data_IF_770489105448
#
_entry.id   IF_770489105448
#
_cell.length_a   1.000
_cell.length_b   1.000
_cell.length_c   1.000
_cell.angle_alpha   90.00
_cell.angle_beta   90.00
_cell.angle_gamma   90.00
#
_symmetry.space_group_name_H-M   'P 1'
#
loop_
_entity.id
_entity.type
_entity.pdbx_description
1 polymer ?
#
# COMPACT_ATOMS: atom_id res chain seq x y z
N UNK A 1 -23.08 46.46 33.80
CA UNK A 1 -21.93 46.55 33.35
C UNK A 1 -21.50 45.33 32.77
N UNK A 2 -21.44 44.13 31.95
CA UNK A 2 -20.85 43.20 31.70
C UNK A 2 -20.08 42.88 30.22
N UNK A 3 -19.25 43.32 30.50
CA UNK A 3 -18.19 42.83 29.19
C UNK A 3 -18.18 41.77 28.50
N UNK A 4 -18.66 41.52 27.63
CA UNK A 4 -19.17 40.39 26.31
C UNK A 4 -17.08 39.93 26.30
N UNK A 5 -16.67 38.97 25.89
CA UNK A 5 -15.74 38.33 25.61
C UNK A 5 -15.78 38.44 23.98
N UNK A 6 -14.75 39.26 23.45
CA UNK A 6 -14.14 39.37 22.45
C UNK A 6 -14.30 38.08 21.35
N UNK A 7 -14.41 37.60 20.62
CA UNK A 7 -14.52 36.58 20.02
C UNK A 7 -12.75 36.55 19.07
N UNK A 8 -12.47 35.82 19.80
CA UNK A 8 -10.70 36.00 18.64
C UNK A 8 -10.81 35.51 17.08
N UNK A 9 -9.96 36.70 16.23
CA UNK A 9 -10.58 36.05 14.93
C UNK A 9 -9.80 34.17 14.54
N UNK A 10 -10.63 33.68 13.98
CA UNK A 10 -9.87 32.34 13.23
C UNK A 10 -9.02 32.46 12.79
N UNK A 11 -7.47 31.77 13.37
CA UNK A 11 -6.43 31.99 12.35
C UNK A 11 -7.05 31.74 10.53
N UNK A 12 -6.45 33.19 10.12
CA UNK A 12 -6.74 33.38 8.78
C UNK A 12 -5.56 31.98 8.17
N UNK A 13 -6.23 31.39 7.30
CA UNK A 13 -5.26 30.01 6.33
C UNK A 13 -4.26 30.76 5.75
N UNK A 14 -2.80 30.61 5.26
CA UNK A 14 -2.24 31.37 4.50
C UNK A 14 -2.41 31.54 3.06
N UNK A 15 -2.84 32.68 2.59
CA UNK A 15 -3.04 32.99 1.08
C UNK A 15 -1.72 32.88 0.41
N UNK A 16 -1.63 32.17 -0.41
CA UNK A 16 -0.26 32.14 -0.99
C UNK A 16 -0.68 33.20 -2.48
N UNK A 17 0.36 33.66 -3.63
CA UNK A 17 -0.06 33.89 -4.99
C UNK A 17 0.49 33.07 -5.48
N UNK A 18 -0.16 33.04 -7.00
CA UNK A 18 0.16 31.64 -7.90
C UNK A 18 1.88 31.69 -7.89
N UNK A 19 3.06 32.50 -7.69
CA UNK A 19 3.95 32.15 -7.50
C UNK A 19 4.34 31.22 -6.32
N UNK A 20 3.94 31.69 -5.27
CA UNK A 20 4.05 30.81 -4.16
C UNK A 20 3.18 29.89 -4.15
N UNK A 21 2.38 29.09 -4.66
CA UNK A 21 1.68 28.13 -4.72
C UNK A 21 2.45 27.22 -5.71
N UNK A 22 2.72 27.80 -6.66
CA UNK A 22 3.68 26.74 -7.47
C UNK A 22 5.02 26.42 -7.18
N UNK A 23 5.79 27.47 -6.52
CA UNK A 23 7.00 26.85 -5.28
C UNK A 23 6.80 26.07 -4.35
N UNK A 24 5.79 26.00 -3.64
CA UNK A 24 5.52 25.01 -2.37
C UNK A 24 4.88 23.96 -3.21
N UNK A 25 4.52 23.59 -4.09
CA UNK A 25 3.95 21.90 -4.85
C UNK A 25 4.62 21.76 -5.71
N UNK A 26 6.27 22.66 -5.70
CA UNK A 26 6.94 21.72 -7.01
C UNK A 26 6.92 22.15 -8.30
N UNK A 27 5.85 22.93 -8.65
CA UNK A 27 5.31 22.74 -10.47
C UNK A 27 6.18 24.01 -10.77
N UNK A 28 5.97 24.63 -12.12
CA UNK A 28 5.81 25.78 -12.98
C UNK A 28 4.67 26.35 -12.51
N UNK A 29 4.80 27.72 -12.65
CA UNK A 29 3.47 28.39 -12.83
C UNK A 29 3.14 28.66 -14.19
N UNK A 30 3.50 28.12 -14.90
CA UNK A 30 2.91 27.58 -16.60
C UNK A 30 1.90 26.65 -16.09
N UNK A 31 2.13 25.19 -15.18
CA UNK A 31 1.94 24.13 -15.23
C UNK A 31 0.29 24.31 -14.65
N UNK A 32 0.38 24.97 -13.00
CA UNK A 32 -0.41 25.59 -12.42
C UNK A 32 -1.79 26.56 -12.87
N UNK A 33 -1.19 27.18 -13.62
CA UNK A 33 -2.15 28.05 -14.86
C UNK A 33 -2.81 27.13 -16.07
N UNK A 34 -2.08 26.22 -16.71
CA UNK A 34 -2.64 25.32 -17.40
C UNK A 34 -3.78 24.40 -16.41
N UNK A 35 -3.88 23.92 -15.51
CA UNK A 35 -4.29 23.14 -14.45
C UNK A 35 -5.45 23.64 -14.45
N UNK A 36 -5.25 25.38 -13.91
CA UNK A 36 -6.41 26.29 -13.48
C UNK A 36 -7.19 26.09 -14.67
N UNK A 37 -6.71 26.59 -16.28
CA UNK A 37 -7.57 26.97 -16.92
C UNK A 37 -8.69 25.17 -17.75
N UNK A 38 -7.92 24.28 -17.40
CA UNK A 38 -8.30 22.82 -17.68
C UNK A 38 -9.72 22.95 -16.24
N UNK A 39 -9.75 23.70 -15.37
CA UNK A 39 -11.23 23.33 -14.10
C UNK A 39 -10.73 22.37 -13.45
N UNK A 40 -9.37 21.51 -13.01
CA UNK A 40 -8.43 21.32 -12.32
C UNK A 40 -8.29 21.51 -10.84
N UNK A 41 -8.28 23.23 -11.02
CA UNK A 41 -8.61 24.07 -9.78
C UNK A 41 -10.14 24.90 -9.90
N UNK A 42 -10.11 25.13 -8.62
CA UNK A 42 -11.25 26.43 -8.44
C UNK A 42 -10.67 27.51 -8.49
N UNK A 43 -11.36 28.84 -8.43
CA UNK A 43 -10.68 29.63 -8.84
C UNK A 43 -10.36 30.23 -7.62
N UNK A 44 -9.22 31.00 -7.49
CA UNK A 44 -8.28 32.02 -6.57
C UNK A 44 -9.58 32.95 -5.96
N UNK A 45 -9.16 33.16 -5.07
CA UNK A 45 -9.91 34.74 -4.56
C UNK A 45 -9.41 36.21 -4.88
N UNK A 46 -9.90 36.69 -5.93
CA UNK A 46 -9.31 37.38 -5.81
C UNK A 46 -9.45 38.85 -5.20
N UNK A 47 -8.56 39.76 -5.19
CA UNK A 47 -7.70 40.68 -4.49
C UNK A 47 -7.02 41.89 -5.53
N UNK A 48 -7.74 42.86 -5.76
CA UNK A 48 -7.70 43.37 -7.20
C UNK A 48 -7.38 42.59 -8.12
N UNK A 49 -6.32 42.94 -9.06
CA UNK A 49 -5.55 41.85 -10.42
C UNK A 49 -5.00 40.81 -9.61
N UNK A 50 -4.77 40.27 -8.02
CA UNK A 50 -3.78 39.16 -7.80
C UNK A 50 -5.13 38.21 -7.25
N UNK A 51 -4.61 37.09 -7.62
CA UNK A 51 -5.48 35.66 -7.28
C UNK A 51 -4.52 35.19 -6.25
N UNK A 52 -5.52 34.95 -5.28
CA UNK A 52 -4.73 34.18 -3.68
C UNK A 52 -5.52 32.71 -3.83
N UNK A 53 -4.43 32.07 -3.41
CA UNK A 53 -4.69 30.28 -3.59
C UNK A 53 -4.96 29.94 -1.83
N UNK A 54 -5.50 29.06 -1.50
CA UNK A 54 -5.65 28.37 0.10
C UNK A 54 -4.79 26.90 0.20
N UNK A 55 -5.16 26.28 0.92
CA UNK A 55 -5.13 24.93 1.06
C UNK A 55 -5.75 24.12 0.29
N UNK A 56 -6.65 24.16 0.18
CA UNK A 56 -7.70 23.34 -0.89
C UNK A 56 -6.76 23.19 -2.43
N UNK A 57 -5.96 24.40 -2.69
CA UNK A 57 -5.82 24.33 -4.10
C UNK A 57 -4.34 23.65 -3.75
N UNK A 58 -3.53 23.79 -2.87
CA UNK A 58 -2.20 22.83 -2.60
C UNK A 58 -2.83 21.27 -2.27
N UNK A 59 -3.44 20.85 -1.93
CA UNK A 59 -4.27 19.73 -1.77
C UNK A 59 -3.92 19.24 -3.24
N UNK A 60 -4.90 20.19 -3.84
CA UNK A 60 -5.57 19.50 -5.43
C UNK A 60 -4.55 19.47 -6.26
N UNK A 61 -3.67 20.70 -6.27
CA UNK A 61 -2.28 20.42 -7.30
C UNK A 61 -1.23 19.38 -6.98
N UNK A 62 -1.06 18.89 -5.38
CA UNK A 62 -0.22 17.60 -5.23
C UNK A 62 -1.26 16.24 -5.57
N UNK A 63 -2.85 15.92 -5.56
CA UNK A 63 -3.07 14.84 -6.05
C UNK A 63 -3.13 15.02 -7.47
N UNK A 64 -2.96 16.10 -7.96
CA UNK A 64 -2.92 16.42 -9.75
C UNK A 64 -1.62 15.26 -9.90
N UNK A 65 -0.40 15.76 -9.58
CA UNK A 65 0.71 15.32 -9.45
C UNK A 65 0.85 14.14 -9.05
N UNK A 66 0.78 13.48 -7.99
CA UNK A 66 0.95 12.07 -7.73
C UNK A 66 -0.11 11.08 -8.59
N UNK A 67 -1.22 11.29 -8.96
CA UNK A 67 -1.70 10.55 -10.11
C UNK A 67 -0.84 10.53 -11.02
N UNK A 68 -0.59 11.46 -11.78
CA UNK A 68 -0.09 11.80 -12.88
C UNK A 68 1.70 10.98 -13.23
N UNK A 69 2.46 11.05 -11.67
CA UNK A 69 3.29 10.10 -11.48
C UNK A 69 3.40 8.71 -11.14
N UNK A 70 1.70 8.53 -10.95
CA UNK A 70 1.15 6.84 -11.14
C UNK A 70 0.85 6.71 -12.42
N UNK A 71 0.99 7.29 -13.58
CA UNK A 71 0.62 6.49 -15.01
C UNK A 71 -0.57 7.17 -15.40
N UNK A 72 -1.32 7.58 -14.22
CA UNK A 72 -2.60 7.89 -15.03
C UNK A 72 -2.73 9.61 -16.18
N UNK A 73 -3.87 9.13 -17.47
CA UNK A 73 -3.42 10.35 -17.96
C UNK A 73 -4.14 11.66 -17.80
N UNK A 74 -3.97 12.86 -17.84
CA UNK A 74 -4.35 13.82 -17.77
C UNK A 74 -5.61 14.38 -17.56
N UNK A 75 -6.42 13.63 -18.68
CA UNK A 75 -7.56 13.59 -18.79
C UNK A 75 -8.65 12.85 -17.68
N UNK A 76 -8.06 11.45 -17.75
CA UNK A 76 -8.37 10.65 -16.34
C UNK A 76 -8.67 11.40 -15.08
N UNK A 77 -7.36 12.15 -14.74
CA UNK A 77 -7.48 13.10 -13.53
C UNK A 77 -8.42 14.17 -13.64
N UNK A 78 -8.72 14.96 -14.54
CA UNK A 78 -9.82 15.70 -15.19
C UNK A 78 -11.15 15.22 -14.71
N UNK A 79 -11.50 14.53 -15.43
CA UNK A 79 -12.22 13.08 -14.88
C UNK A 79 -12.94 13.06 -13.70
N UNK A 80 -12.07 12.41 -12.74
CA UNK A 80 -12.17 12.06 -11.34
C UNK A 80 -12.22 13.21 -10.48
N UNK A 81 -11.57 14.43 -10.85
CA UNK A 81 -11.97 15.33 -10.02
C UNK A 81 -12.88 16.73 -10.35
N UNK A 82 -13.56 16.39 -11.87
CA UNK A 82 -14.85 16.94 -11.88
C UNK A 82 -16.48 16.85 -11.38
N UNK A 83 -16.21 15.59 -10.85
CA UNK A 83 -17.40 15.14 -10.02
C UNK A 83 -17.51 14.87 -8.80
N UNK A 84 -16.40 15.28 -7.95
CA UNK A 84 -15.77 15.85 -6.74
C UNK A 84 -16.25 16.74 -5.72
N UNK A 85 -16.94 17.50 -5.10
CA UNK A 85 -16.47 18.71 -4.33
C UNK A 85 -15.45 19.10 -3.40
N UNK A 86 -15.28 20.61 -3.26
CA UNK A 86 -14.20 20.74 -2.32
C UNK A 86 -14.06 20.08 -1.31
N UNK A 87 -12.36 19.98 -0.91
CA UNK A 87 -12.36 19.63 0.51
C UNK A 87 -11.84 17.72 0.11
N UNK A 88 -12.02 17.09 -0.43
CA UNK A 88 -11.81 15.93 -0.99
C UNK A 88 -10.37 15.62 -1.40
N UNK A 89 -10.00 16.85 -1.78
CA UNK A 89 -8.35 16.22 -2.47
C UNK A 89 -7.07 15.93 -1.41
N UNK A 90 -7.62 16.37 -0.69
CA UNK A 90 -6.73 16.16 0.87
C UNK A 90 -6.67 14.88 0.90
N UNK A 91 -8.34 14.74 1.26
CA UNK A 91 -8.37 13.19 1.64
C UNK A 91 -8.29 12.00 0.46
N UNK A 92 -8.27 12.25 -0.47
CA UNK A 92 -8.00 11.10 -1.74
C UNK A 92 -6.13 11.27 -1.61
N UNK A 93 -5.17 12.75 -1.67
CA UNK A 93 -3.91 12.72 -0.82
C UNK A 93 -3.68 11.27 -0.17
N UNK A 94 -4.36 11.58 1.35
CA UNK A 94 -3.53 10.85 2.26
C UNK A 94 -4.01 9.47 2.10
N UNK A 95 -5.41 9.05 1.46
CA UNK A 95 -5.98 7.67 0.86
C UNK A 95 -4.68 7.37 -0.02
N UNK A 96 -3.82 7.88 -0.90
CA UNK A 96 -3.02 7.57 -2.10
C UNK A 96 -1.61 7.71 -1.17
N UNK A 97 -1.34 8.22 0.09
CA UNK A 97 0.05 7.95 0.67
C UNK A 97 -0.34 6.83 1.32
N UNK A 98 -1.13 6.45 2.24
CA UNK A 98 -1.14 5.67 2.71
C UNK A 98 -1.01 3.98 1.71
N UNK A 99 -1.45 4.00 0.71
CA UNK A 99 -1.05 3.11 -0.23
C UNK A 99 0.43 2.88 -0.52
N UNK A 100 1.26 3.98 -0.35
CA UNK A 100 2.46 4.07 -0.51
C UNK A 100 3.45 3.81 1.00
N UNK A 101 2.46 3.79 1.71
CA UNK A 101 3.16 3.31 2.96
C UNK A 101 3.27 1.69 2.63
N UNK A 102 4.52 0.65 3.47
CA UNK A 102 4.40 -0.25 3.39
C UNK A 102 3.12 -0.72 4.28
N UNK A 103 2.49 -1.60 3.84
CA UNK A 103 1.58 -2.34 4.62
C UNK A 103 2.46 -3.89 5.20
N UNK A 104 3.04 -3.72 6.30
CA UNK A 104 3.33 -4.73 6.72
C UNK A 104 5.21 -4.29 7.55
N UNK A 105 5.65 -5.49 7.76
CA UNK A 105 7.24 -5.17 8.01
C UNK A 105 7.68 -4.48 7.38
N UNK A 106 8.43 -3.14 7.30
CA UNK A 106 9.39 -2.33 5.83
C UNK A 106 10.56 -3.54 5.79
N UNK A 107 10.46 -4.38 4.95
CA UNK A 107 11.41 -5.10 4.49
C UNK A 107 12.04 -4.82 2.98
N UNK A 108 13.16 -4.10 3.58
CA UNK A 108 13.62 -3.03 2.30
C UNK A 108 14.82 -4.27 1.28
N UNK A 109 14.26 -4.20 0.40
CA UNK A 109 15.17 -4.86 -0.80
C UNK A 109 16.45 -4.98 -0.49
N UNK A 110 17.10 -6.41 -0.76
CA UNK A 110 18.08 -6.43 0.04
C UNK A 110 19.45 -6.94 -1.32
N UNK A 111 20.56 -6.54 -1.85
CA UNK A 111 20.93 -7.18 -2.67
C UNK A 111 21.89 -8.53 -2.29
N UNK A 112 21.78 -9.38 -2.64
CA UNK A 112 22.60 -10.84 -3.20
C UNK A 112 23.18 -11.19 -4.03
N UNK A 113 24.47 -12.38 -3.87
CA UNK A 113 25.17 -12.97 -4.56
C UNK A 113 24.10 -13.94 -5.06
N UNK A 114 24.70 -14.17 -6.45
CA UNK A 114 23.59 -15.82 -6.82
C UNK A 114 23.93 -17.06 -6.42
N UNK A 115 25.24 -16.95 -5.74
CA UNK A 115 26.25 -17.87 -4.93
C UNK A 115 25.85 -17.90 -3.56
N UNK A 116 25.74 -16.69 -2.96
CA UNK A 116 25.42 -16.97 -1.38
C UNK A 116 24.09 -17.17 -1.59
N UNK A 117 22.68 -17.14 -2.41
CA UNK A 117 21.30 -18.01 -2.23
C UNK A 117 21.72 -19.07 -2.74
N UNK A 118 22.45 -19.75 -3.44
CA UNK A 118 22.23 -21.09 -4.06
C UNK A 118 22.90 -21.52 -2.68
N UNK A 119 23.81 -20.90 -2.35
CA UNK A 119 24.59 -21.61 -0.98
C UNK A 119 24.00 -21.89 -0.02
N UNK A 120 23.22 -20.70 0.17
CA UNK A 120 21.82 -21.08 1.73
C UNK A 120 21.12 -22.29 1.27
N UNK A 121 20.29 -22.41 0.32
CA UNK A 121 19.48 -23.64 -0.44
C UNK A 121 20.18 -24.66 -0.28
N UNK A 122 21.45 -24.85 -0.55
CA UNK A 122 22.33 -26.18 -0.70
C UNK A 122 22.12 -26.73 -2.37
N UNK A 123 21.66 -25.67 -3.17
CA UNK A 123 21.78 -26.53 -4.55
C UNK A 123 22.62 -25.49 -5.58
N UNK A 124 22.81 -26.15 -7.07
CA UNK A 124 23.70 -25.65 -7.74
C UNK A 124 23.83 -24.58 -8.26
N UNK A 125 24.68 -23.21 -8.98
CA UNK A 125 24.39 -21.97 -9.20
C UNK A 125 23.62 -22.35 -9.89
N UNK A 126 23.60 -23.18 -11.18
CA UNK A 126 23.08 -23.03 -12.25
C UNK A 126 21.83 -23.85 -12.06
N UNK A 127 20.95 -23.75 -10.85
CA UNK A 127 19.61 -23.91 -10.96
C UNK A 127 18.63 -23.59 -11.15
N UNK A 128 17.26 -23.70 -11.99
CA UNK A 128 16.45 -23.12 -12.67
C UNK A 128 16.01 -22.12 -11.39
N UNK A 129 15.63 -22.76 -10.18
CA UNK A 129 15.15 -22.31 -9.19
C UNK A 129 15.37 -20.45 -9.16
N UNK A 130 16.46 -20.05 -9.19
CA UNK A 130 17.26 -18.71 -9.34
C UNK A 130 16.01 -17.78 -10.74
N UNK A 131 15.84 -18.17 -11.77
CA UNK A 131 15.00 -17.96 -12.63
C UNK A 131 13.29 -17.67 -11.91
N UNK A 132 13.01 -18.57 -11.61
CA UNK A 132 11.75 -19.19 -10.90
C UNK A 132 11.32 -17.87 -9.70
N UNK A 133 12.51 -17.48 -9.11
CA UNK A 133 11.82 -16.44 -7.80
C UNK A 133 11.83 -15.02 -8.47
N UNK A 134 12.71 -14.96 -9.60
CA UNK A 134 12.58 -13.55 -10.74
C UNK A 134 11.65 -13.69 -11.27
N UNK A 135 11.04 -14.69 -11.87
CA UNK A 135 9.87 -14.67 -12.24
C UNK A 135 8.54 -14.61 -11.91
N UNK A 136 8.60 -15.40 -10.86
CA UNK A 136 7.49 -14.88 -9.40
C UNK A 136 7.05 -13.38 -8.65
N UNK A 137 8.55 -12.59 -8.90
CA UNK A 137 8.58 -10.99 -8.98
C UNK A 137 9.28 -11.31 -7.04
N UNK A 138 9.55 -12.30 -6.79
CA UNK A 138 10.42 -12.40 -5.54
C UNK A 138 11.48 -11.47 -5.03
N UNK A 139 12.34 -11.27 -6.51
CA UNK A 139 13.78 -10.86 -6.82
C UNK A 139 13.75 -10.26 -8.53
N UNK A 140 14.48 -9.32 -8.18
CA UNK A 140 15.08 -8.77 -9.92
C UNK A 140 16.68 -9.20 -9.75
N UNK A 141 17.24 -9.22 -11.18
CA UNK A 141 18.28 -9.50 -11.73
C UNK A 141 18.81 -7.90 -11.44
N UNK A 142 19.78 -7.71 -10.85
CA UNK A 142 21.05 -6.37 -10.90
C UNK A 142 21.95 -6.85 -12.16
N UNK A 143 22.66 -8.09 -12.44
CA UNK A 143 23.88 -8.45 -13.59
C UNK A 143 23.78 -9.89 -13.26
N UNK A 144 24.80 -10.44 -13.85
CA UNK A 144 25.08 -11.43 -14.05
C UNK A 144 24.65 -12.43 -12.72
N UNK A 145 25.72 -12.18 -11.89
CA UNK A 145 25.96 -12.27 -10.07
C UNK A 145 25.24 -11.97 -9.41
N UNK A 146 24.69 -11.12 -9.42
CA UNK A 146 23.75 -10.21 -8.50
C UNK A 146 22.31 -10.44 -8.46
N UNK A 147 21.64 -10.12 -7.12
CA UNK A 147 20.05 -10.48 -7.18
C UNK A 147 19.63 -9.41 -5.92
N UNK A 148 18.60 -8.98 -6.49
CA UNK A 148 18.30 -7.76 -5.87
C UNK A 148 16.56 -8.91 -5.03
N UNK A 149 16.63 -9.03 -3.72
CA UNK A 149 15.65 -9.75 -3.19
C UNK A 149 14.21 -8.74 -3.03
N UNK A 150 13.21 -9.15 -3.61
CA UNK A 150 12.28 -7.60 -3.22
C UNK A 150 11.36 -8.23 -2.04
N UNK A 151 11.49 -9.87 -1.84
CA UNK A 151 10.92 -10.19 -0.42
C UNK A 151 11.66 -10.89 0.26
N UNK A 152 12.91 -10.70 1.06
CA UNK A 152 13.85 -11.60 1.54
C UNK A 152 13.88 -12.38 2.22
N UNK A 153 12.82 -12.14 3.35
CA UNK A 153 12.16 -13.12 4.03
C UNK A 153 11.42 -14.24 3.83
N UNK A 154 10.82 -14.24 2.58
CA UNK A 154 10.34 -14.95 1.72
C UNK A 154 11.35 -16.27 1.15
N UNK A 155 12.18 -15.47 0.63
CA UNK A 155 13.10 -16.17 0.03
C UNK A 155 14.10 -16.77 0.83
N UNK A 156 14.29 -16.19 1.88
CA UNK A 156 15.17 -17.04 2.86
C UNK A 156 14.87 -18.43 3.67
N UNK A 157 12.91 -18.04 3.69
CA UNK A 157 12.45 -19.06 4.22
C UNK A 157 12.33 -20.27 3.58
N UNK A 158 11.84 -20.31 2.43
CA UNK A 158 12.36 -21.19 1.11
C UNK A 158 13.20 -21.41 0.86
N UNK A 159 14.78 -20.82 0.75
CA UNK A 159 16.04 -21.38 0.78
C UNK A 159 16.64 -22.48 2.23
N UNK A 160 16.01 -21.76 3.38
CA UNK A 160 15.82 -22.75 4.67
C UNK A 160 15.39 -23.82 4.60
N UNK A 161 13.80 -24.41 4.00
CA UNK A 161 12.79 -25.55 3.46
C UNK A 161 13.75 -26.44 2.56
N UNK A 162 14.83 -25.59 1.65
CA UNK A 162 15.06 -26.70 0.80
C UNK A 162 16.75 -26.97 1.57
N UNK A 163 17.30 -26.26 1.96
CA UNK A 163 18.39 -26.91 3.05
C UNK A 163 17.98 -27.90 3.40
N UNK A 164 16.89 -28.05 4.41
CA UNK A 164 16.37 -29.13 5.16
C UNK A 164 15.89 -30.57 4.53
N UNK A 165 15.88 -30.12 3.36
CA UNK A 165 15.82 -31.53 2.57
C UNK A 165 14.12 -31.74 1.61
N UNK A 166 13.53 -30.63 1.52
CA UNK A 166 12.44 -30.09 0.33
C UNK A 166 12.84 -30.18 -0.81
N UNK A 167 11.97 -30.47 -1.86
CA UNK A 167 12.00 -30.41 -2.89
C UNK A 167 12.17 -28.69 -3.48
N UNK A 168 13.01 -28.43 -3.96
CA UNK A 168 13.36 -27.13 -4.72
C UNK A 168 11.63 -26.66 -5.28
N UNK A 169 11.68 -27.79 -6.14
CA UNK A 169 10.01 -27.33 -6.85
C UNK A 169 8.58 -27.70 -6.15
N UNK A 170 8.76 -28.07 -5.16
CA UNK A 170 7.59 -27.87 -4.05
C UNK A 170 7.26 -26.76 -3.25
N UNK A 171 8.87 -26.19 -2.85
CA UNK A 171 8.72 -25.12 -2.16
C UNK A 171 8.30 -24.29 -3.04
N UNK A 172 8.42 -23.75 -4.15
CA UNK A 172 8.39 -22.67 -5.06
C UNK A 172 6.42 -22.98 -5.43
N UNK A 173 6.28 -24.16 -5.94
CA UNK A 173 5.00 -24.58 -5.84
C UNK A 173 4.35 -24.28 -4.92
N UNK A 174 4.10 -23.89 -3.76
CA UNK A 174 3.64 -23.41 -2.90
C UNK A 174 3.49 -22.20 -2.57
N UNK A 175 4.43 -21.00 -3.05
CA UNK A 175 3.65 -19.86 -3.49
C UNK A 175 2.52 -19.10 -4.38
N UNK A 176 2.34 -19.88 -5.28
CA UNK A 176 1.04 -19.61 -6.13
C UNK A 176 -0.28 -20.14 -5.29
N UNK A 177 -0.06 -20.99 -4.62
CA UNK A 177 -1.21 -21.53 -3.49
C UNK A 177 -1.33 -20.59 -2.30
N UNK A 178 -0.60 -20.71 -1.84
CA UNK A 178 -0.27 -19.40 -0.72
C UNK A 178 -1.05 -17.87 -0.85
N UNK A 179 -0.55 -16.88 -2.77
CA UNK A 179 -0.71 -15.75 -2.71
C UNK A 179 -2.35 -15.97 -3.27
N UNK A 180 -2.88 -17.33 -4.20
CA UNK A 180 -4.51 -17.21 -4.04
C UNK A 180 -5.02 -17.00 -3.03
N UNK A 181 -4.77 -17.85 -2.16
CA UNK A 181 -5.88 -18.07 -0.89
C UNK A 181 -5.60 -16.57 0.08
N UNK A 182 -4.40 -16.42 0.49
CA UNK A 182 -4.11 -15.18 1.16
C UNK A 182 -5.17 -13.45 0.30
N UNK A 183 -4.84 -13.55 -0.89
CA UNK A 183 -5.08 -12.61 -1.85
C UNK A 183 -7.34 -12.79 -1.43
N UNK A 184 -7.74 -13.31 -1.86
CA UNK A 184 -9.19 -14.16 -1.42
C UNK A 184 -9.48 -13.42 -0.17
N UNK A 185 -8.60 -13.70 1.04
CA UNK A 185 -8.30 -13.28 2.46
C UNK A 185 -8.72 -11.77 2.76
N UNK A 186 -7.53 -11.24 1.61
CA UNK A 186 -7.04 -9.52 1.77
C UNK A 186 -8.66 -9.25 1.23
N UNK A 187 -9.20 -9.59 -0.01
CA UNK A 187 -10.62 -9.22 -0.96
C UNK A 187 -11.50 -9.04 0.37
N UNK A 188 -12.02 -10.20 0.62
CA UNK A 188 -12.86 -10.59 1.57
C UNK A 188 -12.79 -9.15 3.21
N UNK A 189 -11.21 -8.94 4.07
CA UNK A 189 -11.40 -7.67 4.70
C UNK A 189 -11.75 -6.40 4.30
N UNK A 190 -10.65 -6.05 2.91
CA UNK A 190 -11.54 -5.35 2.50
C UNK A 190 -12.35 -4.83 1.73
N UNK A 191 -13.22 -5.61 2.07
CA UNK A 191 -14.71 -5.95 1.04
C UNK A 191 -15.56 -5.06 2.43
N UNK A 192 -15.33 -5.88 3.78
CA UNK A 192 -15.96 -5.56 5.07
C UNK A 192 -15.31 -3.94 5.35
N UNK A 193 -14.36 -3.87 5.83
CA UNK A 193 -13.80 -2.33 6.17
C UNK A 193 -14.71 -1.31 4.87
N UNK A 194 -14.16 -1.74 3.35
CA UNK A 194 -15.30 -0.69 2.96
C UNK A 194 -16.41 -0.37 2.72
N UNK A 195 -17.65 -1.83 3.17
CA UNK A 195 -18.90 -1.76 3.52
C UNK A 195 -19.34 -0.83 4.72
N UNK A 196 -18.44 -1.32 6.14
CA UNK A 196 -18.85 -1.17 7.43
C UNK A 196 -18.41 0.44 7.70
N UNK A 197 -16.94 0.58 7.12
CA UNK A 197 -16.47 2.13 7.42
C UNK A 197 -16.35 2.80 6.15
N UNK A 198 -16.43 3.16 5.33
CA UNK A 198 -15.98 3.46 4.18
C UNK A 198 -17.31 3.75 3.19
N UNK A 199 -18.00 3.12 3.52
CA UNK A 199 -19.45 3.31 3.17
C UNK A 199 -20.37 4.49 3.49
N UNK A 200 -20.47 4.12 4.91
CA UNK A 200 -21.24 5.43 5.76
C UNK A 200 -20.68 6.70 5.65
N UNK A 201 -19.28 6.58 6.26
CA UNK A 201 -18.46 7.71 6.01
C UNK A 201 -18.71 8.77 4.49
N UNK A 202 -18.90 8.28 3.38
CA UNK A 202 -19.05 8.56 1.89
C UNK A 202 -20.21 8.97 1.41
N UNK A 203 -21.18 8.13 2.28
CA UNK A 203 -22.63 8.60 2.60
C UNK A 203 -23.21 9.54 2.89
N UNK A 204 -22.56 9.83 4.02
CA UNK A 204 -23.02 10.77 4.66
C UNK A 204 -22.10 12.05 4.29
N UNK A 205 -21.43 12.16 3.30
CA UNK A 205 -20.75 13.54 2.43
C UNK A 205 -19.32 13.41 2.87
N UNK A 206 -18.87 12.55 3.57
CA UNK A 206 -17.53 12.30 4.10
C UNK A 206 -17.23 13.90 4.82
N UNK A 207 -17.38 14.17 5.95
CA UNK A 207 -17.65 15.02 7.27
C UNK A 207 -16.14 15.18 7.39
N UNK A 208 -15.20 16.12 7.89
CA UNK A 208 -13.87 16.32 7.57
C UNK A 208 -13.96 16.06 9.73
N UNK A 209 -14.80 16.22 10.12
CA UNK A 209 -14.35 15.90 11.90
C UNK A 209 -14.25 14.49 11.85
N UNK A 210 -14.93 13.31 10.88
CA UNK A 210 -14.78 12.02 10.82
C UNK A 210 -13.10 11.48 9.72
N UNK A 211 -13.56 12.53 9.46
CA UNK A 211 -11.87 12.18 8.62
C UNK A 211 -10.62 11.31 9.21
N UNK A 212 -10.42 11.94 10.37
CA UNK A 212 -9.14 11.34 11.43
C UNK A 212 -9.79 10.39 11.97
N UNK A 213 -10.85 9.82 12.47
CA UNK A 213 -11.53 8.78 12.85
C UNK A 213 -11.54 7.37 11.90
N UNK A 214 -11.13 7.96 10.89
CA UNK A 214 -11.80 6.89 9.33
C UNK A 214 -10.50 6.20 9.33
N UNK A 215 -9.71 6.78 8.75
CA UNK A 215 -8.08 7.14 8.46
C UNK A 215 -7.20 6.25 10.00
N UNK A 216 -7.64 6.82 11.12
CA UNK A 216 -7.01 6.07 12.00
C UNK A 216 -7.61 4.40 12.66
N UNK A 217 -9.17 4.19 11.77
CA UNK A 217 -9.42 3.25 12.17
C UNK A 217 -9.00 2.11 11.00
N UNK A 218 -8.96 2.48 9.49
CA UNK A 218 -8.15 1.77 8.48
C UNK A 218 -6.74 1.44 8.72
N UNK A 219 -5.99 2.54 9.27
CA UNK A 219 -4.51 1.93 9.94
C UNK A 219 -4.31 0.98 10.56
N UNK A 220 -5.28 0.76 11.75
CA UNK A 220 -5.20 0.41 12.73
C UNK A 220 -5.45 -1.28 12.47
N UNK A 221 -6.71 -1.33 11.47
CA UNK A 221 -6.85 -2.65 10.97
C UNK A 221 -6.56 -3.83 10.46
N UNK A 222 -5.41 -2.93 9.54
CA UNK A 222 -4.21 -3.83 8.77
C UNK A 222 -3.15 -4.03 9.65
N UNK A 223 -2.35 -4.12 10.19
CA UNK A 223 -1.70 -5.10 10.84
C UNK A 223 -2.61 -5.58 12.00
N UNK A 224 -3.87 -5.52 12.37
CA UNK A 224 -4.68 -6.76 13.35
C UNK A 224 -4.84 -7.56 12.53
N UNK A 225 -4.88 -7.56 11.14
CA UNK A 225 -5.61 -8.33 9.94
C UNK A 225 -4.48 -9.12 9.67
N UNK A 226 -3.58 -8.83 9.64
CA UNK A 226 -1.87 -9.30 9.70
C UNK A 226 -1.77 -10.13 10.23
N UNK A 227 -1.91 -9.85 11.71
CA UNK A 227 -1.68 -11.09 13.45
C UNK A 227 -2.82 -12.10 12.91
N UNK A 228 -4.19 -11.84 12.90
CA UNK A 228 -4.82 -12.41 12.67
C UNK A 228 -4.73 -14.01 12.05
N UNK A 229 -4.38 -13.68 10.22
CA UNK A 229 -4.12 -14.08 9.91
C UNK A 229 -2.64 -15.30 10.23
N UNK A 230 -1.48 -14.72 10.57
CA UNK A 230 -0.74 -15.55 11.27
C UNK A 230 -1.28 -16.14 11.74
N UNK A 231 -2.26 -15.91 13.06
CA UNK A 231 -2.61 -16.45 13.91
C UNK A 231 -3.43 -17.68 14.00
N UNK A 232 -4.11 -17.78 12.90
CA UNK A 232 -5.31 -18.58 12.10
C UNK A 232 -4.47 -19.43 11.74
N UNK A 233 -3.57 -19.27 10.44
CA UNK A 233 -2.73 -20.12 10.09
C UNK A 233 -1.72 -20.70 11.14
N UNK A 234 -1.17 -20.37 12.00
CA UNK A 234 -0.25 -21.33 12.71
C UNK A 234 -1.24 -22.58 13.10
N UNK A 235 -2.63 -22.16 13.77
CA UNK A 235 -3.90 -22.94 14.64
C UNK A 235 -3.41 -24.16 13.38
N UNK A 236 -4.31 -23.87 12.01
CA UNK A 236 -4.23 -24.64 11.50
C UNK A 236 -2.92 -25.90 10.98
N UNK A 237 -2.22 -25.01 10.70
CA UNK A 237 -1.05 -25.90 10.37
C UNK A 237 -0.58 -26.94 11.88
N UNK A 238 -0.53 -26.71 12.68
CA UNK A 238 -0.78 -27.63 13.98
C UNK A 238 -1.87 -28.72 14.20
N UNK A 239 -3.02 -28.48 13.53
CA UNK A 239 -4.12 -29.31 13.17
C UNK A 239 -3.72 -30.10 12.31
N UNK A 240 -3.12 -29.89 10.99
CA UNK A 240 -2.77 -30.73 9.80
C UNK A 240 -1.39 -31.51 10.52
N UNK A 241 -0.41 -31.00 11.10
CA UNK A 241 0.44 -31.74 11.41
C UNK A 241 0.34 -32.85 12.57
N UNK A 242 -0.90 -32.80 13.50
CA UNK A 242 -1.41 -33.74 14.43
C UNK A 242 -2.13 -34.99 13.27
N UNK A 243 -3.45 -34.93 12.38
CA UNK A 243 -3.87 -35.46 11.77
C UNK A 243 -2.75 -36.16 10.86
N UNK A 244 -1.84 -35.57 10.23
CA UNK A 244 -0.60 -36.38 9.63
C UNK A 244 -0.29 -37.60 10.07
N UNK A 245 0.03 -36.95 11.66
CA UNK A 245 1.20 -37.61 12.59
C UNK A 245 0.35 -38.71 13.21
N UNK A 246 -1.29 -38.42 13.40
CA UNK A 246 -2.12 -39.74 13.41
C UNK A 246 -2.11 -40.72 12.75
N UNK A 247 -2.15 -40.34 11.13
CA UNK A 247 -2.69 -41.02 9.72
C UNK A 247 -1.22 -42.26 9.98
N UNK A 248 0.18 -41.86 9.95
CA UNK A 248 1.68 -42.23 9.87
C UNK A 248 1.13 -43.33 11.16
N UNK A 249 0.93 -42.92 12.23
CA UNK A 249 1.34 -44.31 13.71
C UNK A 249 -0.18 -44.98 13.55
N UNK A 250 -1.04 -44.94 12.78
CA UNK A 250 -2.23 -45.79 12.16
C UNK A 250 -1.87 -46.86 11.46
N UNK A 251 -1.16 -46.08 10.21
CA UNK A 251 -0.36 -47.13 9.12
C UNK A 251 0.99 -48.11 9.92
N UNK A 252 1.47 -47.27 10.78
CA UNK A 252 3.03 -48.42 11.38
C UNK A 252 2.26 -49.35 12.41
N UNK A 253 1.40 -49.35 13.17
CA UNK A 253 0.61 -50.43 13.64
C UNK A 253 0.00 -51.03 13.12
N UNK A 254 -0.49 -51.59 11.81
CA UNK A 254 -0.86 -51.91 10.87
C UNK A 254 0.02 -52.81 10.53
N UNK A 255 0.98 -52.50 10.59
CA UNK A 255 2.65 -53.38 9.35
C UNK A 255 2.99 -53.68 10.76
N UNK A 256 2.78 -53.77 11.92
CA UNK A 256 3.27 -54.61 13.29
C UNK A 256 2.71 -55.69 13.39
N UNK A 257 1.40 -55.78 13.26
CA UNK A 257 0.27 -56.77 13.61
C UNK A 257 -0.10 -57.95 12.22
#
# INVERSE_FOLDING_TARGET
MTATPSSAPASAEPELTVDELAARVGMTVRNVRAYASRGLLPPPRLVGRTGYYNREHIHRLLLVRELLDRGYTLAAVEQALRSRGPGLAGHALDLLRMLDSPIGDDEQPEEISRDTLTAMAGIDRDNVLVERIVDLGLAEKVDADRLRLLQPSVVRAGAQAIALGLDPDTVIDLLPVLSEHLSAIAQAFVSRVREQIWHPFAEAGMPEAEWTRVMFAIQTLVPVAGQAVVTVFQRELAAAIRDALGEELSRLGERAG
#
